data_IF_207027470890
#
_entry.id   IF_207027470890
#
_cell.length_a   1.000
_cell.length_b   1.000
_cell.length_c   1.000
_cell.angle_alpha   90.00
_cell.angle_beta   90.00
_cell.angle_gamma   90.00
#
_symmetry.space_group_name_H-M   'P 1'
#
loop_
_entity.id
_entity.type
_entity.pdbx_description
1 polymer ?
#
# COMPACT_ATOMS: atom_id res chain seq x y z
N UNK A 1 -28.37 -26.55 -47.19
CA UNK A 1 -27.78 -26.71 -45.93
C UNK A 1 -27.16 -25.10 -46.58
N UNK A 2 -27.57 -24.21 -45.78
CA UNK A 2 -27.67 -23.55 -44.34
C UNK A 2 -26.33 -23.36 -44.29
N UNK A 3 -25.72 -21.92 -43.52
CA UNK A 3 -26.46 -20.91 -43.16
C UNK A 3 -25.92 -19.51 -43.22
N UNK A 4 -26.69 -18.27 -42.99
CA UNK A 4 -27.19 -17.20 -42.94
C UNK A 4 -26.05 -16.94 -42.20
N UNK A 5 -25.52 -15.69 -42.50
CA UNK A 5 -25.68 -14.26 -40.94
C UNK A 5 -25.73 -13.03 -42.41
N UNK A 6 -26.54 -11.85 -42.13
CA UNK A 6 -26.39 -10.70 -42.80
C UNK A 6 -25.53 -9.76 -41.94
N UNK A 7 -25.03 -8.34 -43.05
CA UNK A 7 -24.61 -7.13 -42.03
C UNK A 7 -25.29 -6.04 -42.85
N UNK A 8 -26.13 -5.43 -42.83
CA UNK A 8 -26.81 -4.42 -43.36
C UNK A 8 -27.03 -3.26 -42.42
N UNK A 9 -26.17 -2.21 -42.39
CA UNK A 9 -25.85 -1.13 -41.44
C UNK A 9 -26.45 0.14 -42.69
N UNK A 10 -27.40 0.78 -42.74
CA UNK A 10 -27.73 1.37 -43.35
C UNK A 10 -27.11 2.93 -42.99
N UNK A 11 -27.06 3.96 -44.14
CA UNK A 11 -26.94 5.52 -44.20
C UNK A 11 -27.92 6.77 -43.78
N UNK A 12 -28.00 7.39 -42.91
CA UNK A 12 -29.28 8.66 -42.58
C UNK A 12 -28.78 9.74 -42.18
N UNK A 13 -27.60 10.51 -42.64
CA UNK A 13 -27.94 11.30 -43.45
C UNK A 13 -28.60 12.90 -42.54
N UNK A 14 -27.95 13.57 -42.20
CA UNK A 14 -28.25 15.55 -42.18
C UNK A 14 -29.54 16.01 -40.80
N UNK A 15 -29.22 16.90 -40.56
CA UNK A 15 -28.41 18.19 -40.50
C UNK A 15 -29.12 19.26 -39.85
N UNK A 16 -28.33 20.56 -39.04
CA UNK A 16 -28.81 21.92 -38.99
C UNK A 16 -28.76 21.55 -37.35
N UNK A 17 -27.86 22.71 -36.40
CA UNK A 17 -27.61 23.84 -36.86
C UNK A 17 -27.04 24.54 -36.04
N UNK A 18 -26.10 25.49 -35.78
CA UNK A 18 -26.29 26.48 -34.93
C UNK A 18 -26.26 27.20 -33.84
N UNK A 19 -25.66 27.36 -32.70
CA UNK A 19 -25.08 29.06 -32.06
C UNK A 19 -23.93 29.10 -31.63
N UNK A 20 -23.81 30.55 -32.01
CA UNK A 20 -22.15 30.93 -31.70
C UNK A 20 -22.28 31.61 -29.85
N UNK A 21 -21.22 31.71 -29.17
CA UNK A 21 -20.83 32.40 -28.81
C UNK A 21 -19.13 32.84 -28.57
N UNK A 22 -18.54 34.07 -29.01
CA UNK A 22 -17.32 34.28 -29.31
C UNK A 22 -16.62 34.16 -27.87
N UNK A 23 -15.23 34.19 -27.85
CA UNK A 23 -14.43 34.43 -26.92
C UNK A 23 -12.98 35.04 -27.77
N UNK A 24 -13.03 36.12 -28.47
CA UNK A 24 -11.58 37.30 -28.75
C UNK A 24 -11.48 37.78 -27.94
N UNK A 25 -10.13 37.51 -27.80
CA UNK A 25 -8.97 38.21 -27.05
C UNK A 25 -7.38 37.13 -26.44
N UNK A 26 -6.20 36.82 -26.40
CA UNK A 26 -5.40 37.49 -27.61
C UNK A 26 -3.84 36.59 -27.31
N UNK A 27 -3.24 36.48 -28.38
CA UNK A 27 -1.85 36.00 -28.20
C UNK A 27 -0.68 36.82 -27.77
N UNK A 28 0.45 37.19 -26.86
CA UNK A 28 1.59 37.96 -26.89
C UNK A 28 2.55 37.07 -27.83
N UNK A 29 2.60 37.79 -29.37
CA UNK A 29 3.94 37.46 -29.86
C UNK A 29 4.71 38.86 -29.16
N UNK A 30 6.01 38.38 -29.23
CA UNK A 30 7.07 39.03 -29.79
C UNK A 30 8.91 38.24 -28.65
N UNK A 31 9.52 37.72 -29.00
CA UNK A 31 10.63 37.50 -29.09
C UNK A 31 11.95 39.00 -29.55
N UNK A 32 12.78 39.08 -29.15
CA UNK A 32 14.07 38.47 -29.56
C UNK A 32 15.22 38.86 -28.06
N UNK A 33 16.37 37.88 -27.89
CA UNK A 33 17.36 38.03 -27.99
C UNK A 33 18.32 38.26 -26.90
N UNK A 34 19.43 37.13 -26.42
CA UNK A 34 20.19 37.22 -25.53
C UNK A 34 20.40 35.76 -24.79
N UNK A 35 21.34 35.09 -25.29
CA UNK A 35 22.83 35.25 -25.61
C UNK A 35 23.51 34.66 -24.56
N UNK A 36 23.49 33.10 -24.62
CA UNK A 36 24.72 32.45 -23.50
C UNK A 36 24.76 31.52 -22.32
N UNK A 37 25.62 30.38 -21.73
CA UNK A 37 25.03 29.06 -21.74
C UNK A 37 25.82 28.36 -20.30
N UNK A 38 24.88 27.46 -19.90
CA UNK A 38 25.54 26.30 -19.02
C UNK A 38 24.93 25.11 -19.39
N UNK A 39 24.90 24.73 -20.42
CA UNK A 39 25.49 22.97 -20.27
C UNK A 39 25.28 22.09 -19.15
N UNK A 40 24.32 21.45 -19.50
CA UNK A 40 24.00 19.96 -18.58
C UNK A 40 23.44 19.05 -19.77
N UNK A 41 24.06 18.81 -20.89
CA UNK A 41 24.52 17.56 -21.36
C UNK A 41 24.86 16.39 -20.93
N UNK A 42 24.00 16.19 -20.20
CA UNK A 42 24.37 14.52 -19.73
C UNK A 42 24.08 13.32 -20.47
N UNK A 43 24.52 13.78 -22.17
CA UNK A 43 23.83 12.96 -23.09
C UNK A 43 25.16 11.54 -22.86
N UNK A 44 24.36 10.59 -22.45
CA UNK A 44 24.77 9.28 -22.31
C UNK A 44 25.36 9.11 -23.85
N UNK A 45 26.87 8.84 -24.39
CA UNK A 45 27.79 8.76 -25.44
C UNK A 45 26.73 7.59 -25.71
N UNK A 46 25.60 8.27 -27.38
CA UNK A 46 25.12 7.21 -28.02
C UNK A 46 25.60 6.38 -28.53
N UNK A 47 25.09 4.33 -28.67
CA UNK A 47 25.69 3.81 -28.98
C UNK A 47 26.22 3.79 -30.61
N UNK A 48 27.26 4.31 -30.54
CA UNK A 48 27.96 3.65 -32.17
C UNK A 48 27.81 2.36 -32.43
N UNK A 49 27.06 1.78 -32.66
CA UNK A 49 27.35 0.49 -33.42
C UNK A 49 27.69 0.91 -34.47
N UNK A 50 29.17 0.40 -34.37
CA UNK A 50 30.02 0.07 -35.72
C UNK A 50 29.28 -1.20 -36.39
N UNK A 51 29.45 -1.00 -37.68
CA UNK A 51 29.31 -2.12 -38.88
C UNK A 51 30.16 -3.15 -38.85
N UNK A 52 29.89 -4.50 -38.53
CA UNK A 52 30.90 -5.39 -38.82
C UNK A 52 31.62 -5.14 -40.20
N UNK A 53 32.75 -4.15 -40.20
CA UNK A 53 33.72 -4.40 -41.19
C UNK A 53 33.90 -5.64 -42.11
N UNK A 54 33.29 -6.72 -42.97
CA UNK A 54 33.84 -7.67 -43.65
C UNK A 54 34.42 -7.07 -44.86
N UNK A 55 35.69 -6.74 -44.79
CA UNK A 55 36.98 -5.90 -45.47
C UNK A 55 37.90 -7.02 -45.65
N UNK A 56 38.21 -7.72 -46.55
CA UNK A 56 38.93 -8.91 -47.36
C UNK A 56 39.69 -7.81 -48.11
N UNK A 57 41.19 -7.59 -48.16
CA UNK A 57 41.97 -7.08 -49.07
C UNK A 57 43.59 -6.71 -48.34
N UNK A 58 44.53 -7.28 -49.04
CA UNK A 58 45.54 -7.01 -49.47
C UNK A 58 46.95 -6.11 -48.59
N UNK A 59 47.71 -6.83 -48.27
CA UNK A 59 48.92 -6.34 -47.69
C UNK A 59 49.31 -5.73 -46.37
N UNK A 60 50.43 -5.92 -45.90
CA UNK A 60 50.94 -5.71 -44.13
C UNK A 60 50.84 -4.37 -43.70
N UNK A 61 50.98 -3.44 -44.29
CA UNK A 61 50.48 -2.03 -43.76
C UNK A 61 48.88 -1.61 -43.44
N UNK A 62 47.96 -2.41 -44.30
CA UNK A 62 46.75 -2.46 -44.04
C UNK A 62 46.13 -3.23 -42.62
N UNK A 63 46.93 -4.40 -42.65
CA UNK A 63 46.96 -4.89 -41.22
C UNK A 63 47.47 -4.02 -39.72
N UNK A 64 48.54 -3.64 -40.19
CA UNK A 64 48.60 -3.00 -38.79
C UNK A 64 48.39 -1.41 -38.62
N UNK A 65 47.38 -1.14 -39.20
CA UNK A 65 46.54 -0.23 -39.76
C UNK A 65 44.70 -0.31 -38.78
N UNK A 66 44.75 -1.96 -38.85
CA UNK A 66 43.70 -2.65 -38.75
C UNK A 66 43.86 -2.58 -36.85
N UNK A 67 45.26 -3.79 -36.72
CA UNK A 67 45.44 -3.25 -35.18
C UNK A 67 45.37 -2.58 -34.24
N UNK A 68 45.94 -1.22 -35.14
CA UNK A 68 46.24 -0.14 -34.68
C UNK A 68 44.67 0.89 -34.26
N UNK A 69 43.62 0.35 -34.71
CA UNK A 69 42.41 0.67 -34.31
C UNK A 69 41.66 -0.21 -33.58
N UNK A 70 42.24 -1.66 -33.57
CA UNK A 70 41.70 -2.05 -32.48
C UNK A 70 42.22 -1.72 -31.40
N UNK A 71 43.30 -1.63 -31.22
CA UNK A 71 43.88 -0.98 -29.84
C UNK A 71 43.15 -0.02 -29.44
N UNK A 72 43.02 0.85 -30.25
CA UNK A 72 42.15 2.39 -29.57
C UNK A 72 40.67 2.07 -29.09
N UNK A 73 40.09 1.02 -29.86
CA UNK A 73 38.66 0.68 -29.34
C UNK A 73 38.82 -0.19 -28.08
N UNK A 74 39.47 -1.15 -28.08
CA UNK A 74 39.50 -1.36 -26.73
C UNK A 74 40.24 -0.88 -25.44
N UNK A 75 40.77 -0.13 -25.72
CA UNK A 75 41.62 1.47 -24.69
C UNK A 75 40.33 2.24 -24.30
N UNK A 76 38.94 2.52 -25.31
CA UNK A 76 38.46 3.34 -25.20
C UNK A 76 37.34 2.27 -24.30
N UNK A 77 37.12 1.04 -24.73
CA UNK A 77 36.62 0.24 -23.89
C UNK A 77 36.65 0.09 -22.92
N UNK A 78 38.14 -0.32 -22.16
CA UNK A 78 38.62 -0.36 -21.10
C UNK A 78 38.18 0.66 -20.38
N UNK A 79 38.65 2.00 -20.43
CA UNK A 79 38.75 3.08 -19.93
C UNK A 79 36.99 3.25 -19.66
N UNK A 80 36.20 2.93 -20.20
CA UNK A 80 34.60 2.96 -20.19
C UNK A 80 34.09 1.96 -18.95
N UNK A 81 34.98 0.50 -19.49
CA UNK A 81 34.31 -0.43 -18.33
C UNK A 81 35.07 -0.22 -17.03
N UNK A 82 36.25 0.53 -16.32
CA UNK A 82 36.91 0.88 -15.92
C UNK A 82 35.71 2.00 -14.91
N UNK A 83 35.58 2.96 -15.57
CA UNK A 83 34.72 4.09 -14.82
C UNK A 83 33.26 3.96 -14.34
N UNK A 84 32.78 2.75 -15.36
CA UNK A 84 31.71 2.19 -14.79
C UNK A 84 31.73 1.15 -13.21
N UNK A 85 32.98 0.24 -13.41
CA UNK A 85 33.20 -0.30 -12.43
C UNK A 85 33.26 0.53 -11.25
N UNK A 86 34.13 1.76 -11.33
CA UNK A 86 34.27 2.88 -10.34
C UNK A 86 33.00 3.35 -9.95
N UNK A 87 32.14 3.56 -10.70
CA UNK A 87 30.82 3.90 -10.28
C UNK A 87 29.81 3.30 -9.71
N UNK A 88 29.77 1.97 -10.24
CA UNK A 88 29.44 0.58 -9.84
C UNK A 88 28.84 0.47 -8.35
N UNK A 89 29.85 0.64 -7.53
CA UNK A 89 29.63 0.37 -6.19
C UNK A 89 29.06 1.71 -5.30
N UNK A 90 28.92 2.83 -6.06
CA UNK A 90 28.56 4.06 -5.55
C UNK A 90 26.36 3.95 -5.84
N UNK A 91 26.48 3.70 -7.01
CA UNK A 91 25.40 3.72 -7.39
C UNK A 91 24.41 2.52 -6.99
N UNK A 92 25.21 1.20 -6.54
CA UNK A 92 24.57 0.09 -5.81
C UNK A 92 23.76 0.69 -4.26
N UNK A 93 25.41 1.23 -3.39
CA UNK A 93 24.78 1.68 -2.22
C UNK A 93 24.02 2.05 -1.82
N UNK A 94 23.92 3.64 -2.83
CA UNK A 94 22.41 4.43 -3.26
C UNK A 94 21.15 3.80 -3.58
N UNK A 95 21.09 2.98 -4.20
CA UNK A 95 19.69 2.08 -4.77
C UNK A 95 19.43 1.12 -3.38
N UNK A 96 20.33 0.83 -2.53
CA UNK A 96 20.31 -0.06 -1.59
C UNK A 96 19.98 0.87 -0.05
N UNK A 97 20.58 1.99 -0.42
CA UNK A 97 19.96 3.12 1.30
C UNK A 97 18.77 3.68 0.27
N UNK A 98 18.56 3.77 -0.80
CA UNK A 98 16.61 4.37 -1.31
C UNK A 98 15.37 3.33 -1.11
N UNK A 99 15.83 1.99 -1.25
CA UNK A 99 15.21 0.77 -0.70
C UNK A 99 14.96 0.59 0.53
N UNK A 100 15.57 0.52 1.10
CA UNK A 100 15.83 0.66 2.87
C UNK A 100 15.26 2.00 3.61
N UNK A 101 14.91 3.11 2.87
CA UNK A 101 14.24 4.33 3.40
C UNK A 101 13.17 4.10 2.93
N UNK A 102 12.09 3.35 1.52
CA UNK A 102 11.14 3.14 1.11
C UNK A 102 10.42 2.22 2.10
N UNK A 103 10.71 1.09 2.72
CA UNK A 103 10.67 0.41 3.43
C UNK A 103 10.24 0.79 4.71
N UNK A 104 11.08 1.69 5.01
CA UNK A 104 11.02 2.21 6.60
C UNK A 104 9.58 3.38 6.07
N UNK A 105 9.66 4.06 5.38
CA UNK A 105 8.53 5.04 4.89
C UNK A 105 7.24 4.12 4.84
N UNK A 106 7.75 3.26 4.24
CA UNK A 106 5.94 2.20 3.92
C UNK A 106 5.58 1.62 5.39
N UNK A 107 6.97 1.29 5.79
CA UNK A 107 6.20 0.75 7.28
C UNK A 107 6.06 1.84 8.31
N UNK A 108 6.50 2.75 8.32
CA UNK A 108 5.88 4.00 9.19
C UNK A 108 4.49 4.53 8.87
N UNK A 109 4.25 4.48 7.57
CA UNK A 109 3.03 4.93 6.91
C UNK A 109 1.97 4.12 6.95
N UNK A 110 2.04 2.69 7.11
CA UNK A 110 0.76 1.32 7.64
C UNK A 110 0.91 1.44 8.66
N UNK A 111 1.46 1.59 9.56
CA UNK A 111 1.38 2.10 11.22
C UNK A 111 0.87 2.56 11.70
N UNK A 112 1.03 4.23 10.83
CA UNK A 112 0.22 5.58 11.18
C UNK A 112 -1.61 5.05 10.22
N UNK A 113 -1.58 4.24 9.62
CA UNK A 113 -2.38 4.29 9.00
C UNK A 113 -3.96 3.84 10.53
N UNK A 114 -2.86 2.43 10.54
CA UNK A 114 -3.64 1.24 11.57
C UNK A 114 -4.15 2.00 13.12
N UNK A 115 -2.63 2.67 13.13
CA UNK A 115 -2.92 3.61 14.40
C UNK A 115 -4.31 4.87 14.22
N UNK A 116 -4.57 5.69 12.94
CA UNK A 116 -5.52 6.42 13.06
C UNK A 116 -6.79 5.76 12.52
N UNK A 117 -6.73 4.32 12.14
CA UNK A 117 -8.26 3.63 12.17
C UNK A 117 -8.63 3.11 13.65
N UNK A 118 -7.72 2.77 14.17
CA UNK A 118 -8.01 2.64 15.65
C UNK A 118 -8.46 3.38 16.40
N UNK A 119 -7.92 4.68 16.08
CA UNK A 119 -8.62 6.21 16.70
C UNK A 119 -9.62 6.65 16.36
N UNK A 120 -9.93 6.59 15.06
CA UNK A 120 -11.46 6.33 15.08
C UNK A 120 -12.44 6.16 15.39
N UNK A 121 -12.09 4.52 15.34
CA UNK A 121 -13.09 3.74 15.85
C UNK A 121 -13.26 3.82 17.35
N UNK A 122 -12.41 4.42 18.12
CA UNK A 122 -12.76 4.26 19.45
C UNK A 122 -13.74 5.46 19.77
N UNK A 123 -13.37 6.27 19.44
CA UNK A 123 -13.61 8.14 18.93
C UNK A 123 -15.21 7.80 18.29
N UNK A 124 -15.51 6.67 17.59
CA UNK A 124 -16.57 6.30 17.39
C UNK A 124 -17.68 5.88 18.19
N UNK A 125 -16.97 4.34 18.71
CA UNK A 125 -17.70 3.58 19.38
C UNK A 125 -17.69 3.58 21.10
N UNK A 126 -17.07 5.19 21.83
CA UNK A 126 -16.96 5.33 22.77
C UNK A 126 -16.29 3.82 23.83
N UNK A 127 -15.17 3.48 22.50
CA UNK A 127 -14.23 2.51 23.48
C UNK A 127 -13.20 2.94 24.16
N UNK A 128 -12.94 2.82 25.87
CA UNK A 128 -11.51 3.05 26.66
C UNK A 128 -10.33 2.68 26.02
N UNK A 129 -9.17 3.51 26.25
CA UNK A 129 -8.08 3.35 25.46
C UNK A 129 -7.08 2.01 26.42
N UNK A 130 -7.63 1.65 26.86
CA UNK A 130 -6.96 -0.12 27.53
C UNK A 130 -7.60 -0.87 26.81
N UNK A 131 -8.88 -0.52 25.83
CA UNK A 131 -8.98 -1.80 24.47
C UNK A 131 -8.50 -1.28 23.32
N UNK A 132 -8.08 -0.34 22.85
CA UNK A 132 -7.39 -0.07 21.67
C UNK A 132 -6.48 -1.28 21.53
N UNK A 133 -5.89 -1.52 21.96
CA UNK A 133 -5.09 -3.07 21.67
C UNK A 133 -5.84 -4.38 20.92
N UNK A 134 -6.86 -4.13 21.31
CA UNK A 134 -7.55 -5.28 20.81
C UNK A 134 -8.39 -4.82 19.38
N UNK A 135 -8.48 -3.34 19.05
CA UNK A 135 -8.78 -3.00 17.72
C UNK A 135 -7.85 -3.30 16.51
N UNK A 136 -7.65 -4.48 16.09
CA UNK A 136 -6.83 -5.05 15.16
C UNK A 136 -7.18 -5.13 13.73
N UNK A 137 -6.88 -5.13 12.68
CA UNK A 137 -7.38 -5.38 11.32
C UNK A 137 -6.91 -4.39 10.21
N UNK A 138 -6.73 -5.59 9.12
CA UNK A 138 -5.99 -4.96 7.76
C UNK A 138 -6.62 -3.99 6.98
N UNK A 139 -7.96 -3.79 7.58
CA UNK A 139 -8.48 -2.19 6.60
C UNK A 139 -9.04 -1.30 7.95
N UNK A 140 -9.59 -0.35 7.28
CA UNK A 140 -10.67 0.41 8.32
C UNK A 140 -11.91 -0.09 8.91
N UNK A 141 -12.67 -0.64 7.50
CA UNK A 141 -13.78 -1.37 7.11
C UNK A 141 -13.72 -2.50 8.62
N UNK A 142 -12.34 -3.56 8.57
CA UNK A 142 -12.45 -4.44 9.74
C UNK A 142 -12.16 -3.82 11.07
N UNK A 143 -11.48 -2.74 11.25
CA UNK A 143 -11.32 -2.34 12.67
C UNK A 143 -12.70 -1.72 12.86
N UNK A 144 -13.15 -0.95 12.30
CA UNK A 144 -14.46 -0.44 12.47
C UNK A 144 -15.84 -1.60 12.85
N UNK A 145 -15.78 -2.56 11.65
CA UNK A 145 -16.69 -3.60 12.63
C UNK A 145 -16.39 -4.56 13.66
N UNK A 146 -14.76 -4.44 14.37
CA UNK A 146 -13.93 -4.77 15.27
C UNK A 146 -14.60 -3.79 16.57
N UNK A 147 -14.61 -3.08 16.61
CA UNK A 147 -14.97 -1.88 17.62
C UNK A 147 -16.64 -1.91 17.58
N UNK A 148 -17.44 -1.77 16.92
CA UNK A 148 -19.20 -1.95 16.72
C UNK A 148 -19.22 -3.38 17.84
N UNK A 149 -18.05 -4.70 17.71
CA UNK A 149 -18.30 -5.90 18.49
C UNK A 149 -18.21 -6.00 20.12
N UNK A 150 -16.79 -5.10 19.83
CA UNK A 150 -16.31 -4.52 21.20
C UNK A 150 -17.67 -4.01 22.11
N UNK A 151 -17.82 -2.41 21.20
CA UNK A 151 -18.84 -2.01 21.54
C UNK A 151 -20.06 -2.17 22.41
N UNK A 152 -21.13 -3.15 21.53
CA UNK A 152 -22.15 -4.20 21.97
C UNK A 152 -21.69 -4.95 23.01
N UNK A 153 -20.40 -5.45 23.26
CA UNK A 153 -20.08 -6.16 24.39
C UNK A 153 -20.03 -5.52 25.91
N UNK A 154 -19.53 -4.46 25.54
CA UNK A 154 -19.40 -3.47 26.96
C UNK A 154 -20.85 -2.64 26.85
N UNK A 155 -21.80 -2.18 26.02
CA UNK A 155 -23.33 -2.07 26.48
C UNK A 155 -24.45 -2.98 26.64
N UNK A 156 -23.79 -4.08 26.21
CA UNK A 156 -24.71 -5.34 26.58
C UNK A 156 -25.36 -5.36 28.09
N UNK A 157 -26.74 -6.02 27.69
CA UNK A 157 -27.36 -6.17 29.15
C UNK A 157 -26.29 -7.23 30.09
N UNK A 158 -25.99 -6.05 31.62
CA UNK A 158 -25.33 -6.08 32.73
C UNK A 158 -26.37 -7.25 33.00
N UNK A 159 -25.54 -8.79 33.25
CA UNK A 159 -26.25 -9.52 34.07
C UNK A 159 -27.67 -9.71 34.89
N UNK A 160 -28.65 -10.13 34.68
CA UNK A 160 -29.58 -10.04 35.84
C UNK A 160 -28.92 -10.15 37.18
N UNK A 161 -29.20 -9.14 37.74
CA UNK A 161 -29.02 -8.66 39.11
C UNK A 161 -29.68 -9.95 39.70
N UNK A 162 -28.71 -10.73 40.44
CA UNK A 162 -28.83 -11.54 41.33
C UNK A 162 -30.21 -11.73 42.39
N UNK A 163 -31.30 -12.22 42.02
CA UNK A 163 -32.35 -11.92 42.96
C UNK A 163 -32.40 -12.95 43.85
N UNK A 164 -32.46 -11.50 44.75
CA UNK A 164 -32.60 -11.72 46.25
C UNK A 164 -33.51 -12.65 47.19
N UNK A 165 -34.48 -13.39 46.22
CA UNK A 165 -35.67 -14.71 46.76
C UNK A 165 -35.33 -15.57 46.20
N UNK A 166 -34.41 -15.92 45.16
CA UNK A 166 -33.63 -16.86 44.77
C UNK A 166 -32.34 -17.27 45.77
N UNK A 167 -32.43 -17.45 46.90
CA UNK A 167 -31.51 -18.14 48.01
C UNK A 167 -31.72 -17.73 49.10
N UNK A 168 -32.56 -16.72 49.57
CA UNK A 168 -32.99 -16.87 51.05
C UNK A 168 -34.02 -17.90 51.37
N UNK A 169 -33.38 -18.99 51.70
CA UNK A 169 -34.18 -20.25 52.32
C UNK A 169 -35.28 -20.05 52.87
N UNK A 170 -36.74 -20.31 52.44
CA UNK A 170 -37.65 -20.34 53.59
C UNK A 170 -36.65 -20.83 54.73
N UNK A 171 -37.05 -20.22 56.46
CA UNK A 171 -36.84 -20.55 57.59
C UNK A 171 -36.25 -22.08 57.58
N UNK A 172 -34.75 -22.04 57.94
CA UNK A 172 -34.22 -23.38 57.86
C UNK A 172 -35.16 -24.68 58.82
N UNK A 173 -35.45 -25.36 57.90
CA UNK A 173 -36.17 -26.73 58.55
C UNK A 173 -35.27 -26.99 59.32
N UNK A 174 -35.92 -27.01 60.99
CA UNK A 174 -35.77 -27.13 62.07
C UNK A 174 -34.18 -27.86 62.33
N UNK A 175 -33.29 -27.53 63.27
CA UNK A 175 -32.02 -28.33 63.04
C UNK A 175 -32.04 -29.93 63.52
N UNK A 176 -31.36 -30.70 63.26
CA UNK A 176 -31.38 -31.96 63.83
C UNK A 176 -31.36 -31.96 65.43
N UNK A 177 -30.65 -31.06 65.61
CA UNK A 177 -30.59 -30.59 67.32
C UNK A 177 -31.92 -30.38 68.37
N UNK A 178 -32.94 -29.67 67.65
CA UNK A 178 -34.13 -29.14 67.74
C UNK A 178 -35.55 -30.01 67.90
N UNK A 179 -35.10 -30.96 66.71
CA UNK A 179 -35.74 -32.44 66.50
C UNK A 179 -35.60 -33.54 67.26
N UNK A 180 -34.36 -33.78 67.77
CA UNK A 180 -33.68 -34.25 68.94
C UNK A 180 -34.37 -33.99 70.50
N UNK A 181 -34.24 -32.43 70.46
CA UNK A 181 -35.02 -31.78 71.44
C UNK A 181 -36.10 -31.76 71.39
N UNK A 182 -36.68 -31.64 70.82
CA UNK A 182 -38.68 -32.13 70.81
C UNK A 182 -38.87 -33.57 71.54
N UNK A 183 -38.13 -34.55 70.80
CA UNK A 183 -38.44 -35.67 71.08
C UNK A 183 -38.08 -36.32 72.77
N UNK A 184 -36.92 -35.48 73.03
CA UNK A 184 -36.41 -35.63 75.01
C UNK A 184 -37.79 -34.62 75.63
N UNK A 185 -37.79 -33.73 75.13
CA UNK A 185 -39.09 -32.96 75.93
C UNK A 185 -40.36 -34.13 75.84
N UNK A 186 -40.74 -34.71 75.08
CA UNK A 186 -42.15 -35.14 74.72
C UNK A 186 -41.91 -36.80 75.67
N UNK A 187 -40.91 -37.03 75.50
CA UNK A 187 -40.74 -38.55 76.76
C UNK A 187 -40.64 -38.38 77.97
N UNK A 188 -40.40 -36.84 78.26
CA UNK A 188 -39.84 -36.64 79.67
C UNK A 188 -41.75 -36.33 80.37
N UNK A 189 -42.52 -36.01 79.77
CA UNK A 189 -43.89 -35.83 80.23
C UNK A 189 -45.00 -36.62 80.20
N UNK A 190 -44.46 -37.81 80.53
CA UNK A 190 -45.16 -39.54 80.26
C UNK A 190 -44.82 -40.49 81.28
#
# INVERSE_FOLDING_TARGET
>A
MSDTTATTAAASTLANGAEAVGVTSSPPTAAPGGTGPDTSADALPAEQHDPADDDQDEGGTDELTRWKRRARDWERRAKRNSDLATRYPDLEARARSLEEQYEEALGARTRAEADLWRERAARAHGIPDDLLEFLTGSSEDEVMQRAERIAAKITGPRRPLPDPTQGGGASAPASPADIFAQFARERLHR
#
